data_IF_538781245738
#
_entry.id   IF_538781245738
#
_cell.length_a   1.000
_cell.length_b   1.000
_cell.length_c   1.000
_cell.angle_alpha   90.00
_cell.angle_beta   90.00
_cell.angle_gamma   90.00
#
_symmetry.space_group_name_H-M   'P 1'
#
loop_
_entity.id
_entity.type
_entity.pdbx_description
1 polymer ?
#
# COMPACT_ATOMS: atom_id res chain seq x y z
N UNK A 1 9.10 16.87 -1.79
CA UNK A 1 8.64 15.55 -1.53
C UNK A 1 7.53 15.19 -1.97
N UNK A 2 7.12 14.18 -3.06
CA UNK A 2 5.74 13.65 -3.47
C UNK A 2 4.92 13.74 -2.70
N UNK A 3 3.51 14.21 -2.91
CA UNK A 3 2.96 14.35 -1.46
C UNK A 3 1.77 13.28 -2.43
N UNK A 4 2.35 11.94 -1.55
CA UNK A 4 1.45 11.13 -2.05
C UNK A 4 -0.01 10.96 -1.36
N UNK A 5 -1.22 10.33 -1.97
CA UNK A 5 -2.47 10.33 -2.08
C UNK A 5 -2.84 10.24 -0.63
N UNK A 6 -2.09 8.66 0.15
CA UNK A 6 -2.46 8.31 1.54
C UNK A 6 -1.19 8.69 2.27
N UNK A 7 -1.76 9.55 3.33
CA UNK A 7 -0.95 10.25 4.35
C UNK A 7 -0.87 8.72 5.29
N UNK A 8 0.26 8.14 5.50
CA UNK A 8 0.31 6.89 6.32
C UNK A 8 -0.06 7.41 8.16
N UNK A 9 0.04 8.05 8.35
CA UNK A 9 -0.13 8.60 9.78
C UNK A 9 -1.81 9.19 10.50
N UNK A 10 -2.56 8.55 9.03
CA UNK A 10 -4.12 8.75 8.53
C UNK A 10 -4.44 7.78 9.45
N UNK A 11 -3.81 6.48 9.31
CA UNK A 11 -4.05 5.26 9.50
C UNK A 11 -3.54 4.44 10.86
N UNK A 12 -4.39 3.86 11.34
CA UNK A 12 -3.95 2.40 12.49
C UNK A 12 -2.22 1.96 12.20
N UNK A 13 -1.80 2.39 13.36
CA UNK A 13 -0.48 1.26 13.38
C UNK A 13 -0.22 0.50 12.55
N UNK A 14 -0.53 -0.35 12.69
CA UNK A 14 -0.33 -1.70 11.74
C UNK A 14 0.24 -1.05 9.97
N UNK A 15 -1.26 -0.70 9.65
CA UNK A 15 -1.16 0.16 8.31
C UNK A 15 -0.67 1.20 7.83
N UNK A 16 -0.11 2.00 8.98
CA UNK A 16 0.47 3.27 8.65
C UNK A 16 2.06 2.65 8.69
N UNK A 17 2.32 1.53 9.45
CA UNK A 17 3.76 1.05 9.20
C UNK A 17 3.76 0.23 7.63
N UNK A 18 3.07 -0.49 6.88
CA UNK A 18 3.28 -1.16 5.84
C UNK A 18 3.12 0.26 4.74
N UNK A 19 2.47 1.26 4.69
CA UNK A 19 2.17 2.04 3.92
C UNK A 19 3.38 2.60 4.04
N UNK A 20 3.93 2.93 4.94
CA UNK A 20 5.58 3.64 5.30
C UNK A 20 6.55 3.02 4.85
N UNK A 21 6.02 1.75 5.02
CA UNK A 21 7.83 0.57 4.40
C UNK A 21 7.33 0.29 2.51
N UNK A 22 6.07 0.94 2.01
CA UNK A 22 6.16 1.03 0.89
C UNK A 22 6.92 1.80 0.36
N UNK A 23 6.41 3.10 0.56
CA UNK A 23 7.00 4.73 0.16
C UNK A 23 8.19 4.84 0.27
N UNK A 24 8.88 3.99 1.30
CA UNK A 24 10.21 3.78 1.75
C UNK A 24 10.89 3.18 0.89
N UNK A 25 10.48 2.14 0.22
CA UNK A 25 10.97 1.08 -1.06
C UNK A 25 10.44 1.83 -2.66
N UNK A 26 9.85 2.48 -2.81
CA UNK A 26 9.88 3.16 -3.92
C UNK A 26 10.84 3.69 -4.76
N UNK A 27 11.44 4.55 -4.06
CA UNK A 27 12.85 4.71 -4.73
C UNK A 27 13.55 3.60 -5.52
N UNK A 28 13.66 2.10 -4.72
CA UNK A 28 14.44 1.12 -5.35
C UNK A 28 13.58 0.83 -6.68
N UNK A 29 12.46 0.57 -6.72
CA UNK A 29 11.47 0.42 -7.95
C UNK A 29 11.64 -0.81 -8.40
N UNK A 30 11.90 -1.73 -7.24
CA UNK A 30 12.19 -3.18 -7.32
C UNK A 30 10.52 -4.06 -7.16
N UNK A 31 10.07 -4.23 -8.00
CA UNK A 31 8.99 -4.87 -7.62
C UNK A 31 8.29 -6.18 -6.97
N UNK A 32 9.40 -7.14 -7.18
CA UNK A 32 9.15 -7.93 -6.31
C UNK A 32 8.76 -7.79 -4.67
N UNK A 33 10.06 -6.49 -4.42
CA UNK A 33 9.75 -5.97 -2.84
C UNK A 33 8.00 -5.27 -2.71
N UNK A 34 8.08 -4.72 -3.49
CA UNK A 34 6.83 -3.57 -3.49
C UNK A 34 5.88 -4.70 -3.39
N UNK A 35 5.42 -5.51 -4.38
CA UNK A 35 4.62 -6.36 -4.11
C UNK A 35 4.65 -7.28 -3.19
N UNK A 36 5.29 -7.47 -2.27
CA UNK A 36 5.38 -8.14 -1.11
C UNK A 36 5.05 -7.17 0.35
N UNK A 37 5.33 -6.14 0.00
CA UNK A 37 4.38 -5.09 0.50
C UNK A 37 3.17 -4.82 0.86
N UNK A 38 2.80 -4.79 -0.32
CA UNK A 38 1.84 -4.13 -1.24
C UNK A 38 0.64 -5.73 -0.42
N UNK A 39 1.29 -7.03 -0.48
CA UNK A 39 0.40 -7.84 -0.04
C UNK A 39 0.11 -7.58 1.51
N UNK A 40 1.14 -6.80 2.13
CA UNK A 40 0.92 -6.63 3.80
C UNK A 40 -0.37 -5.71 4.09
N UNK A 41 -0.12 -4.46 2.91
CA UNK A 41 -1.09 -3.47 3.09
C UNK A 41 -2.77 -4.20 2.63
N UNK A 42 -2.26 -5.32 2.10
CA UNK A 42 -4.12 -6.61 1.24
C UNK A 42 -4.39 -6.92 2.86
N UNK A 43 -3.56 -7.15 3.70
CA UNK A 43 -4.14 -7.79 5.07
C UNK A 43 -4.19 -6.86 6.10
N UNK A 44 -3.30 -5.53 6.10
CA UNK A 44 -3.38 -4.61 7.18
C UNK A 44 -5.23 -4.17 7.01
N UNK A 45 -5.24 -3.74 5.61
CA UNK A 45 -6.68 -3.06 5.43
C UNK A 45 -8.13 -4.14 5.70
N UNK A 46 -7.49 -5.07 5.24
CA UNK A 46 -8.78 -6.20 5.42
C UNK A 46 -8.65 -6.25 7.22
N UNK A 47 -7.81 -5.74 7.80
CA UNK A 47 -7.79 -5.75 9.14
C UNK A 47 -8.56 -4.77 9.97
N UNK A 48 -7.94 -3.50 9.27
CA UNK A 48 -8.79 -1.93 9.52
C UNK A 48 -10.06 -2.18 9.22
N UNK A 49 -10.43 -2.77 8.25
CA UNK A 49 -12.23 -2.80 7.65
C UNK A 49 -12.79 -3.69 8.49
N UNK A 50 -12.45 -4.83 9.45
CA UNK A 50 -12.88 -5.92 10.18
C UNK A 50 -12.93 -4.90 11.80
N UNK A 51 -11.92 -4.13 12.05
CA UNK A 51 -11.83 -2.84 13.41
C UNK A 51 -12.74 -1.70 13.20
N UNK A 52 -13.91 -1.68 11.54
CA UNK A 52 -14.07 -0.07 11.27
C UNK A 52 -13.24 1.19 11.34
N UNK A 53 -12.17 1.18 11.11
CA UNK A 53 -11.40 2.08 10.86
C UNK A 53 -10.99 2.39 9.50
N UNK A 54 -11.14 2.16 8.34
CA UNK A 54 -11.89 2.26 7.01
C UNK A 54 -13.27 1.63 6.30
N UNK A 55 -13.28 2.29 5.73
CA UNK A 55 -15.08 1.75 4.55
C UNK A 55 -14.08 0.84 3.97
N UNK A 56 -15.21 -0.41 2.93
CA UNK A 56 -15.24 -0.88 2.12
C UNK A 56 -14.31 0.05 0.84
N UNK A 57 -15.04 0.90 0.29
CA UNK A 57 -14.57 1.78 -0.65
C UNK A 57 -13.41 2.11 -0.52
N UNK A 58 -13.26 2.72 0.50
CA UNK A 58 -11.73 3.12 1.07
C UNK A 58 -10.45 2.53 0.85
N UNK A 59 -10.65 1.26 1.25
CA UNK A 59 -9.83 -0.09 0.79
C UNK A 59 -9.31 -0.34 0.12
N UNK A 60 -10.56 -0.60 -1.16
CA UNK A 60 -10.33 -0.79 -2.60
C UNK A 60 -9.74 0.66 -3.39
N UNK A 61 -9.87 1.70 -3.01
CA UNK A 61 -9.43 2.86 -3.52
C UNK A 61 -7.89 3.13 -2.78
N UNK A 62 -7.17 2.36 -1.80
CA UNK A 62 -5.83 2.04 -1.19
C UNK A 62 -5.32 1.11 -1.79
N UNK A 63 -5.64 -0.11 -1.93
CA UNK A 63 -5.07 -0.79 -3.45
C UNK A 63 -5.09 -0.77 -4.51
N UNK A 64 -5.89 -0.48 -4.69
CA UNK A 64 -6.13 0.34 -6.31
C UNK A 64 -4.55 0.93 -6.33
N UNK A 65 -4.38 2.04 -5.56
CA UNK A 65 -3.70 2.94 -5.46
C UNK A 65 -2.07 2.52 -5.34
N UNK A 66 -1.35 1.97 -4.63
CA UNK A 66 -0.56 1.41 -4.01
C UNK A 66 -0.36 -0.13 -5.04
N UNK A 67 -1.03 -0.39 -6.22
CA UNK A 67 -0.85 -1.71 -6.86
C UNK A 67 -0.68 -0.87 -8.03
N UNK A 68 -0.93 0.38 -8.84
CA UNK A 68 -0.30 1.11 -9.46
C UNK A 68 1.03 1.57 -9.61
N UNK A 69 1.41 1.92 -8.58
CA UNK A 69 2.74 1.91 -8.34
C UNK A 69 4.00 1.31 -8.47
N UNK A 70 3.10 0.26 -8.49
CA UNK A 70 3.86 -1.34 -8.61
C UNK A 70 4.71 -1.32 -10.28
N UNK A 71 6.13 -1.18 -10.69
CA UNK A 71 6.44 -1.44 -11.79
C UNK A 71 5.76 -2.69 -12.60
N UNK A 72 5.57 -2.84 -13.72
CA UNK A 72 4.63 -3.93 -14.88
C UNK A 72 6.65 -5.06 -14.95
N UNK A 73 6.42 -6.32 -14.65
CA UNK A 73 7.49 -6.73 -14.63
C UNK A 73 7.38 -6.85 -16.03
N UNK A 74 8.13 -6.25 -16.56
CA UNK A 74 9.38 -5.96 -17.83
C UNK A 74 9.92 -7.53 -18.52
N UNK A 75 9.93 -8.65 -17.70
CA UNK A 75 10.67 -9.72 -18.03
C UNK A 75 9.31 -10.40 -18.81
N UNK A 76 7.97 -10.58 -18.52
CA UNK A 76 6.86 -11.14 -19.29
C UNK A 76 6.65 -10.48 -20.47
N UNK A 77 7.26 -9.53 -21.07
CA UNK A 77 6.21 -9.01 -22.74
C UNK A 77 7.22 -9.59 -23.54
#
# INVERSE_FOLDING_TARGET
>A
MEQYKYNPSDYVDYLCESMTNFYAALPTANAIDLSCIWQRIFFDTKQAMKERFISPDERDAILDYFGELIPEDSALS
#
